data_IF_581804120439
#
_entry.id   IF_581804120439
#
_cell.length_a   1.000
_cell.length_b   1.000
_cell.length_c   1.000
_cell.angle_alpha   90.00
_cell.angle_beta   90.00
_cell.angle_gamma   90.00
#
_symmetry.space_group_name_H-M   'P 1'
#
loop_
_entity.id
_entity.type
_entity.pdbx_description
1 polymer ?
#
# COMPACT_ATOMS: atom_id res chain seq x y z
N UNK A 1 -15.72 -21.47 -19.87
CA UNK A 1 -14.65 -23.28 -19.27
C UNK A 1 -13.60 -22.84 -19.18
N UNK A 2 -13.19 -23.68 -18.08
CA UNK A 2 -12.24 -23.33 -17.30
C UNK A 2 -10.76 -24.08 -18.04
N UNK A 3 -9.83 -23.49 -18.32
CA UNK A 3 -9.06 -24.02 -19.00
C UNK A 3 -9.04 -22.93 -20.40
N UNK A 4 -10.12 -22.78 -21.11
CA UNK A 4 -10.19 -21.91 -22.33
C UNK A 4 -9.29 -21.30 -23.11
N UNK A 5 -8.11 -21.49 -23.78
CA UNK A 5 -7.31 -20.84 -24.58
C UNK A 5 -8.37 -19.71 -25.67
N UNK A 6 -8.94 -18.82 -24.77
CA UNK A 6 -9.94 -17.92 -25.68
C UNK A 6 -8.64 -16.65 -26.61
N UNK A 7 -9.01 -16.43 -27.44
CA UNK A 7 -7.81 -15.33 -28.45
C UNK A 7 -8.66 -14.25 -28.32
N UNK A 8 -9.85 -14.05 -26.99
CA UNK A 8 -10.86 -12.63 -27.13
C UNK A 8 -9.33 -11.56 -26.40
N UNK A 9 -9.78 -10.24 -26.90
CA UNK A 9 -9.32 -9.13 -26.21
C UNK A 9 -9.21 -9.17 -24.89
N UNK A 10 -8.17 -8.46 -24.39
CA UNK A 10 -8.55 -8.33 -22.60
C UNK A 10 -9.68 -7.62 -22.94
N UNK A 11 -9.33 -6.33 -23.39
CA UNK A 11 -10.07 -5.39 -23.65
C UNK A 11 -11.49 -5.32 -24.53
N UNK A 12 -12.60 -5.54 -23.96
CA UNK A 12 -14.01 -5.25 -24.88
C UNK A 12 -14.16 -4.27 -25.68
N UNK A 13 -15.09 -3.89 -26.36
CA UNK A 13 -15.08 -2.70 -26.87
C UNK A 13 -16.37 -2.04 -25.77
N UNK A 14 -16.96 -2.53 -24.59
CA UNK A 14 -17.45 -1.82 -23.55
C UNK A 14 -16.42 -1.13 -22.94
N UNK A 15 -15.25 -2.00 -22.74
CA UNK A 15 -14.33 -1.84 -21.83
C UNK A 15 -13.66 -0.38 -22.26
N UNK A 16 -13.32 -0.48 -23.50
CA UNK A 16 -12.93 0.91 -23.77
C UNK A 16 -13.79 1.86 -23.67
N UNK A 17 -14.68 1.70 -23.79
CA UNK A 17 -16.19 3.04 -23.20
C UNK A 17 -15.58 3.55 -21.74
N UNK A 18 -15.13 2.18 -21.27
CA UNK A 18 -15.22 2.90 -19.65
C UNK A 18 -13.56 3.23 -19.19
N UNK A 19 -12.60 3.02 -20.22
CA UNK A 19 -11.64 3.56 -20.42
C UNK A 19 -11.30 4.81 -20.26
N UNK A 20 -12.20 5.55 -21.56
CA UNK A 20 -12.41 6.74 -22.28
C UNK A 20 -13.47 6.98 -20.97
N UNK A 21 -14.00 6.95 -20.24
CA UNK A 21 -15.00 7.72 -18.91
C UNK A 21 -13.80 7.72 -18.07
N UNK A 22 -13.40 6.81 -17.85
CA UNK A 22 -11.96 6.75 -16.79
C UNK A 22 -11.06 7.88 -17.05
N UNK A 23 -10.63 8.30 -18.21
CA UNK A 23 -9.57 8.94 -18.57
C UNK A 23 -10.20 10.62 -18.21
N UNK A 24 -11.60 10.63 -18.35
CA UNK A 24 -12.59 12.15 -18.56
C UNK A 24 -12.73 12.48 -16.90
N UNK A 25 -12.66 11.43 -16.08
CA UNK A 25 -12.92 11.73 -14.61
C UNK A 25 -11.79 11.23 -13.76
N UNK A 26 -11.58 12.02 -13.05
CA UNK A 26 -10.55 12.13 -11.55
C UNK A 26 -10.56 10.87 -10.86
N UNK A 27 -10.40 9.61 -11.38
CA UNK A 27 -10.04 8.74 -11.36
C UNK A 27 -8.49 8.16 -10.90
N UNK A 28 -8.45 7.50 -9.67
CA UNK A 28 -6.87 6.91 -8.73
C UNK A 28 -6.78 6.05 -9.60
N UNK A 29 -7.58 4.99 -9.28
CA UNK A 29 -7.39 3.52 -9.71
C UNK A 29 -7.87 2.92 -10.52
N UNK A 30 -7.54 1.71 -11.96
CA UNK A 30 -8.39 0.83 -12.71
C UNK A 30 -8.05 -0.29 -12.30
N UNK A 31 -9.21 -1.37 -11.89
CA UNK A 31 -8.30 -2.93 -11.66
C UNK A 31 -8.78 -3.46 -13.27
N UNK A 32 -7.71 -3.91 -13.56
CA UNK A 32 -7.99 -4.90 -14.85
C UNK A 32 -8.38 -6.26 -14.93
N UNK A 33 -9.33 -6.67 -15.44
CA UNK A 33 -9.74 -7.98 -15.19
C UNK A 33 -8.99 -8.94 -15.58
N UNK A 34 -8.65 -10.11 -15.65
CA UNK A 34 -8.38 -11.61 -16.52
C UNK A 34 -7.45 -11.40 -17.27
N UNK A 35 -5.67 -10.39 -16.81
CA UNK A 35 -4.75 -10.69 -16.84
C UNK A 35 -4.08 -11.76 -16.98
N UNK A 36 -3.74 -11.69 -18.58
CA UNK A 36 -2.56 -13.12 -19.11
C UNK A 36 -1.48 -12.70 -19.06
N UNK A 37 -0.84 -11.53 -19.71
CA UNK A 37 0.47 -11.26 -19.73
C UNK A 37 0.70 -9.53 -19.73
N UNK A 38 1.82 -9.28 -19.88
CA UNK A 38 2.31 -7.64 -19.44
C UNK A 38 1.62 -7.05 -20.46
N UNK A 39 1.74 -7.48 -21.95
CA UNK A 39 0.93 -6.49 -22.84
C UNK A 39 -0.34 -6.33 -22.47
N UNK A 40 -0.95 -7.08 -21.87
CA UNK A 40 -2.53 -6.66 -21.83
C UNK A 40 -2.79 -5.26 -20.94
N UNK A 41 -1.60 -5.43 -20.08
CA UNK A 41 -1.81 -3.99 -18.68
C UNK A 41 -0.73 -2.95 -19.80
N UNK A 42 -0.18 -2.76 -20.71
CA UNK A 42 0.61 -1.93 -21.25
C UNK A 42 -0.85 -1.38 -22.45
N UNK A 43 -1.63 -2.45 -23.09
CA UNK A 43 -2.55 -1.82 -24.09
C UNK A 43 -3.56 -1.00 -22.92
N UNK A 44 -3.57 -1.04 -21.97
CA UNK A 44 -4.70 -0.09 -20.90
C UNK A 44 -4.20 1.06 -21.16
N UNK A 45 -2.65 0.93 -20.37
CA UNK A 45 -1.92 2.12 -20.36
C UNK A 45 -2.05 3.21 -21.39
N UNK A 46 -1.58 2.70 -23.06
CA UNK A 46 -1.46 3.16 -24.12
C UNK A 46 -2.95 3.61 -24.15
N UNK A 47 -4.06 3.21 -24.02
CA UNK A 47 -5.38 3.44 -24.24
C UNK A 47 -5.92 4.50 -23.45
N UNK A 48 -5.51 4.76 -21.83
CA UNK A 48 -5.49 5.62 -21.05
C UNK A 48 -4.67 6.79 -21.79
N UNK A 49 -3.53 6.74 -21.87
CA UNK A 49 -2.63 7.65 -22.36
C UNK A 49 -3.17 8.79 -23.48
N UNK A 50 -4.10 7.52 -24.29
CA UNK A 50 -4.62 8.35 -26.13
C UNK A 50 -6.07 8.92 -26.09
N UNK A 51 -6.20 9.03 -24.58
CA UNK A 51 -7.49 10.02 -23.69
C UNK A 51 -7.13 11.02 -22.53
N UNK A 52 -5.69 11.36 -22.78
CA UNK A 52 -4.80 12.11 -22.24
C UNK A 52 -4.78 11.90 -20.83
N UNK A 53 -5.02 10.49 -19.97
CA UNK A 53 -4.96 10.29 -18.84
C UNK A 53 -3.70 9.49 -18.55
N UNK A 54 -2.59 10.31 -17.84
CA UNK A 54 -1.37 9.85 -17.46
C UNK A 54 -0.86 9.66 -16.23
N UNK A 55 -2.30 9.78 -15.02
CA UNK A 55 -2.21 9.58 -13.64
C UNK A 55 -2.51 8.18 -12.96
N UNK A 56 -3.66 7.83 -13.87
CA UNK A 56 -4.48 6.56 -13.31
C UNK A 56 -3.51 5.09 -12.83
N UNK A 57 -3.75 5.04 -12.20
CA UNK A 57 -2.85 3.72 -12.04
C UNK A 57 -3.40 2.43 -11.98
N UNK A 58 -2.55 1.55 -12.78
CA UNK A 58 -3.65 0.33 -13.04
C UNK A 58 -3.06 -1.27 -11.62
N UNK A 59 -4.45 -1.65 -11.19
CA UNK A 59 -4.08 -2.82 -10.68
C UNK A 59 -4.24 -4.05 -11.48
N UNK A 60 -3.55 -4.70 -11.79
CA UNK A 60 -3.61 -6.22 -12.16
C UNK A 60 -4.37 -7.29 -11.20
N UNK A 61 -5.33 -7.90 -11.86
CA UNK A 61 -6.11 -8.55 -11.11
C UNK A 61 -5.59 -10.48 -11.43
N UNK A 62 -5.07 -10.74 -10.83
CA UNK A 62 -4.26 -12.47 -10.77
C UNK A 62 -5.78 -13.27 -10.67
N UNK A 63 -6.01 -13.52 -11.79
CA UNK A 63 -7.36 -14.27 -11.69
C UNK A 63 -6.78 -15.87 -13.05
N UNK A 64 -6.30 -15.87 -13.41
CA UNK A 64 -6.16 -16.69 -14.34
C UNK A 64 -4.28 -17.42 -14.40
N UNK A 65 -4.22 -18.94 -14.87
CA UNK A 65 -3.08 -19.62 -14.83
C UNK A 65 -1.74 -18.93 -15.30
N UNK A 66 -2.50 -18.64 -16.74
CA UNK A 66 -1.19 -17.82 -17.32
C UNK A 66 -0.60 -16.68 -16.67
N UNK A 67 -1.58 -15.52 -15.90
CA UNK A 67 -1.10 -14.50 -15.27
C UNK A 67 -0.05 -15.10 -14.04
N UNK A 68 0.06 -16.19 -14.18
CA UNK A 68 0.57 -17.07 -12.58
C UNK A 68 2.11 -17.20 -13.00
N UNK A 69 2.22 -17.89 -14.59
CA UNK A 69 3.44 -18.00 -14.81
C UNK A 69 3.73 -16.79 -15.24
N UNK A 70 3.33 -15.51 -16.02
CA UNK A 70 4.35 -14.47 -16.23
C UNK A 70 3.89 -13.47 -15.18
N UNK A 71 4.24 -13.62 -13.81
CA UNK A 71 3.62 -12.42 -12.93
C UNK A 71 4.52 -11.52 -12.84
N UNK A 72 5.83 -12.04 -13.21
CA UNK A 72 7.11 -11.19 -12.97
C UNK A 72 7.14 -10.10 -14.23
N UNK A 73 6.94 -10.43 -15.29
CA UNK A 73 6.28 -9.29 -16.28
C UNK A 73 5.71 -8.60 -16.24
N UNK A 74 4.06 -8.75 -15.68
CA UNK A 74 2.93 -8.02 -15.62
C UNK A 74 3.63 -7.42 -14.01
N UNK A 75 3.81 -7.62 -13.04
CA UNK A 75 4.38 -6.56 -11.90
C UNK A 75 5.23 -5.67 -12.39
N UNK A 76 5.98 -6.03 -13.19
CA UNK A 76 6.72 -4.94 -13.69
C UNK A 76 5.78 -4.13 -14.62
N UNK A 77 5.09 -3.91 -15.06
CA UNK A 77 3.99 -3.07 -16.08
C UNK A 77 3.20 -2.63 -15.35
N UNK A 78 2.87 -3.57 -13.98
CA UNK A 78 1.49 -3.09 -13.29
C UNK A 78 2.20 -1.70 -12.38
N UNK A 79 0.66 -0.76 -11.57
CA UNK A 79 0.92 -0.13 -10.36
C UNK A 79 1.08 -0.99 -9.09
N UNK A 80 -0.04 -1.86 -9.28
CA UNK A 80 -0.49 -2.62 -8.31
C UNK A 80 -0.65 -4.14 -8.50
N UNK A 81 -1.22 -5.10 -7.82
CA UNK A 81 -1.42 -6.54 -8.14
C UNK A 81 -2.49 -6.83 -7.03
N UNK A 82 -3.72 -7.26 -7.47
CA UNK A 82 -4.75 -7.92 -6.80
C UNK A 82 -4.72 -9.44 -6.74
N UNK A 83 -4.68 -10.41 -6.09
CA UNK A 83 -4.99 -11.01 -6.24
C UNK A 83 -6.38 -11.83 -5.81
N UNK A 84 -7.02 -12.41 -6.88
CA UNK A 84 -8.68 -12.52 -6.79
C UNK A 84 -9.15 -14.01 -6.59
N UNK A 85 -8.82 -14.43 -5.34
CA UNK A 85 -8.95 -16.11 -4.95
C UNK A 85 -10.17 -16.43 -5.80
N UNK A 86 -11.40 -15.97 -5.43
CA UNK A 86 -12.23 -16.62 -6.30
C UNK A 86 -12.53 -17.51 -7.62
N UNK A 87 -11.97 -16.09 -9.03
CA UNK A 87 -11.88 -16.51 -9.80
C UNK A 87 -10.32 -17.66 -9.86
N UNK A 88 -9.69 -17.51 -9.60
CA UNK A 88 -8.23 -17.85 -9.96
C UNK A 88 -8.46 -19.29 -8.99
N UNK A 89 -9.21 -19.41 -7.94
CA UNK A 89 -9.21 -21.04 -7.06
C UNK A 89 -10.50 -21.85 -8.53
N UNK A 90 -11.22 -20.54 -9.01
CA UNK A 90 -11.97 -22.19 -10.18
C UNK A 90 -10.82 -22.30 -11.59
N UNK A 91 -9.79 -21.64 -11.81
CA UNK A 91 -8.84 -21.85 -12.85
C UNK A 91 -7.84 -23.03 -12.59
N UNK A 92 -7.23 -22.82 -11.11
CA UNK A 92 -6.40 -23.57 -10.45
C UNK A 92 -7.05 -24.46 -9.37
N UNK A 93 -6.22 -25.70 -9.02
CA UNK A 93 -7.01 -26.16 -7.76
C UNK A 93 -6.49 -25.29 -6.75
N UNK A 94 -7.40 -25.32 -5.86
CA UNK A 94 -7.69 -24.74 -4.31
C UNK A 94 -6.82 -25.04 -3.43
N UNK A 95 -6.02 -26.00 -3.60
CA UNK A 95 -5.20 -26.45 -2.60
C UNK A 95 -3.38 -25.88 -2.77
N UNK A 96 -3.25 -25.01 -4.49
CA UNK A 96 -2.30 -24.39 -4.75
C UNK A 96 -2.60 -22.96 -4.24
N UNK A 97 -4.06 -22.25 -4.40
CA UNK A 97 -4.02 -20.75 -4.37
C UNK A 97 -3.57 -20.07 -2.75
N UNK A 98 -3.50 -20.73 -1.65
CA UNK A 98 -2.44 -19.83 -0.48
C UNK A 98 -1.38 -20.00 -1.36
N UNK A 99 -0.21 -21.08 -1.83
CA UNK A 99 1.16 -20.81 -2.15
C UNK A 99 1.01 -20.12 -3.28
N UNK A 100 0.58 -20.03 -4.12
CA UNK A 100 0.23 -18.95 -5.42
C UNK A 100 0.08 -17.42 -4.70
N UNK A 101 -0.56 -17.20 -3.54
CA UNK A 101 -1.15 -15.76 -3.04
C UNK A 101 0.49 -15.81 -2.18
N UNK A 102 1.15 -16.10 -1.62
CA UNK A 102 1.99 -16.06 -0.59
C UNK A 102 3.41 -15.58 -1.66
N UNK A 103 3.41 -16.36 -2.60
CA UNK A 103 4.37 -16.05 -4.04
C UNK A 103 4.79 -14.77 -4.63
N UNK A 104 3.03 -14.03 -4.98
CA UNK A 104 2.50 -13.30 -5.85
C UNK A 104 2.72 -12.05 -4.40
N UNK A 105 2.14 -11.71 -3.61
CA UNK A 105 2.47 -10.70 -2.48
C UNK A 105 3.75 -10.53 -2.18
N UNK A 106 4.62 -12.09 -2.15
CA UNK A 106 6.49 -11.78 -2.06
C UNK A 106 7.09 -10.99 -3.25
N UNK A 107 6.70 -11.16 -4.31
CA UNK A 107 7.18 -10.56 -5.50
C UNK A 107 6.64 -9.03 -5.77
N UNK A 108 5.53 -8.91 -5.27
CA UNK A 108 5.10 -7.39 -5.76
C UNK A 108 5.63 -6.88 -4.72
N UNK A 109 6.01 -7.02 -3.42
CA UNK A 109 6.57 -6.38 -2.36
C UNK A 109 7.93 -6.49 -2.34
N UNK A 110 8.30 -7.35 -3.27
CA UNK A 110 10.03 -6.85 -3.64
C UNK A 110 10.22 -5.70 -4.84
N UNK A 111 9.16 -5.44 -5.51
CA UNK A 111 9.09 -4.26 -6.03
C UNK A 111 8.75 -3.51 -5.68
N UNK A 112 7.93 -2.87 -4.85
CA UNK A 112 7.11 -2.25 -3.64
C UNK A 112 6.02 -1.84 -4.88
N UNK A 113 5.00 -2.91 -5.20
CA UNK A 113 3.93 -2.55 -5.53
C UNK A 113 2.92 -2.91 -4.75
N UNK A 114 2.27 -1.97 -4.91
CA UNK A 114 1.04 -2.60 -3.93
C UNK A 114 0.08 -4.08 -4.13
N UNK A 115 0.09 -4.51 -3.32
CA UNK A 115 -0.53 -5.64 -3.47
C UNK A 115 -2.23 -5.58 -2.34
N UNK A 116 -3.32 -6.33 -3.08
CA UNK A 116 -4.33 -6.41 -2.86
C UNK A 116 -4.61 -7.91 -2.46
N UNK A 117 -5.17 -8.40 -1.75
CA UNK A 117 -5.83 -9.73 -1.52
C UNK A 117 -7.42 -9.97 -1.39
N UNK A 118 -8.32 -10.30 -2.35
CA UNK A 118 -9.66 -10.02 -2.49
C UNK A 118 -10.57 -11.44 -2.59
N UNK A 119 -11.51 -11.12 -2.56
CA UNK A 119 -12.69 -12.46 -2.70
C UNK A 119 -12.61 -13.29 -1.47
N UNK A 120 -13.25 -13.73 -1.09
CA UNK A 120 -14.05 -15.26 -0.43
C UNK A 120 -12.96 -14.70 1.27
N UNK A 121 -13.21 -13.50 1.92
CA UNK A 121 -12.41 -13.15 2.64
C UNK A 121 -13.37 -13.35 4.20
N UNK A 122 -14.42 -12.70 3.92
CA UNK A 122 -15.16 -12.81 4.87
C UNK A 122 -16.90 -13.43 4.35
N UNK A 123 -16.68 -14.38 3.31
CA UNK A 123 -17.77 -15.11 2.26
C UNK A 123 -19.07 -15.32 3.51
N UNK A 124 -19.18 -15.98 4.24
CA UNK A 124 -20.33 -15.97 5.29
C UNK A 124 -20.85 -15.39 5.57
N UNK A 125 -20.18 -14.35 5.95
CA UNK A 125 -20.90 -12.74 6.11
C UNK A 125 -22.09 -12.23 5.28
N UNK A 126 -21.96 -12.94 4.19
CA UNK A 126 -23.09 -11.82 3.54
C UNK A 126 -24.70 -12.39 4.20
N UNK A 127 -24.48 -13.96 4.78
CA UNK A 127 -25.61 -13.98 5.32
C UNK A 127 -25.85 -14.13 6.87
N UNK A 128 -24.53 -14.41 7.93
CA UNK A 128 -24.44 -14.55 9.22
C UNK A 128 -23.79 -13.23 9.25
N UNK A 129 -24.15 -12.58 10.74
CA UNK A 129 -23.24 -11.57 11.17
C UNK A 129 -21.88 -11.84 11.91
N UNK A 130 -21.65 -13.09 11.41
CA UNK A 130 -20.41 -13.65 12.62
C UNK A 130 -19.48 -14.46 11.11
N UNK A 131 -18.35 -14.50 11.31
CA UNK A 131 -17.23 -15.19 10.54
C UNK A 131 -17.56 -16.57 10.98
N UNK A 132 -16.86 -17.71 10.10
CA UNK A 132 -16.24 -19.07 10.54
C UNK A 132 -14.98 -18.34 11.03
N UNK A 133 -14.24 -19.16 11.54
CA UNK A 133 -12.74 -19.30 12.22
C UNK A 133 -11.80 -19.57 11.33
N UNK A 134 -12.44 -19.92 10.28
CA UNK A 134 -11.16 -20.39 9.13
C UNK A 134 -11.62 -19.35 8.47
N UNK A 135 -12.39 -18.04 7.63
CA UNK A 135 -12.17 -17.22 7.08
C UNK A 135 -11.10 -16.16 8.00
N UNK A 136 -11.61 -16.28 9.69
CA UNK A 136 -11.03 -15.18 10.32
C UNK A 136 -9.22 -15.66 10.65
N UNK A 137 -9.12 -17.07 10.36
CA UNK A 137 -7.82 -17.35 10.36
C UNK A 137 -7.27 -16.48 8.79
N UNK A 138 -8.11 -17.00 7.56
CA UNK A 138 -7.34 -16.91 6.06
C UNK A 138 -7.22 -15.44 6.17
N UNK A 139 -8.38 -14.31 6.49
CA UNK A 139 -8.07 -12.88 6.81
C UNK A 139 -6.75 -12.59 7.36
N UNK A 140 -6.09 -13.14 8.63
CA UNK A 140 -5.08 -13.08 9.63
C UNK A 140 -4.03 -12.98 8.46
N UNK A 141 -4.12 -14.64 8.01
CA UNK A 141 -2.96 -15.24 7.29
C UNK A 141 -2.34 -14.10 5.81
N UNK A 142 -3.56 -13.46 5.32
CA UNK A 142 -2.81 -12.84 4.27
C UNK A 142 -2.65 -11.58 4.42
N UNK A 143 -2.74 -10.82 6.21
CA UNK A 143 -2.11 -9.89 6.17
C UNK A 143 -0.63 -10.15 6.74
N UNK A 144 -0.14 -11.22 7.36
CA UNK A 144 0.69 -11.89 7.75
C UNK A 144 1.65 -12.22 6.75
N UNK A 145 1.15 -12.81 5.38
CA UNK A 145 2.24 -12.87 4.11
C UNK A 145 2.49 -11.37 3.52
N UNK A 146 2.04 -10.18 4.43
CA UNK A 146 2.48 -9.04 3.57
C UNK A 146 1.34 -8.17 2.79
N UNK A 147 0.02 -8.21 2.90
CA UNK A 147 -0.61 -7.74 1.70
C UNK A 147 -0.83 -6.33 2.28
N UNK A 148 -0.74 -4.88 1.44
CA UNK A 148 -1.29 -3.85 2.02
C UNK A 148 -2.67 -3.48 2.16
N UNK A 149 -3.87 -3.95 1.40
CA UNK A 149 -4.87 -3.96 1.45
C UNK A 149 -5.76 -5.16 1.48
N UNK A 150 -6.84 -5.75 2.11
CA UNK A 150 -7.66 -6.72 2.04
C UNK A 150 -9.37 -6.21 1.92
N UNK A 151 -10.05 -6.75 0.27
CA UNK A 151 -10.92 -6.25 -0.13
C UNK A 151 -12.32 -7.47 0.54
N UNK A 152 -13.16 -7.12 0.23
CA UNK A 152 -14.51 -7.50 0.72
C UNK A 152 -15.32 -6.68 -0.77
N UNK A 153 -16.00 -7.98 -1.04
CA UNK A 153 -16.68 -7.77 -2.40
C UNK A 153 -18.53 -8.21 -1.84
N UNK A 154 -18.57 -9.40 -2.16
CA UNK A 154 -20.21 -9.20 -1.52
C UNK A 154 -20.42 -9.33 -0.69
N UNK A 155 -20.00 -9.26 0.46
CA UNK A 155 -19.79 -9.53 2.21
C UNK A 155 -20.83 -7.49 2.05
N UNK A 156 -20.29 -7.00 1.57
CA UNK A 156 -20.68 -5.37 1.62
C UNK A 156 -21.43 -4.73 0.20
N UNK A 157 -21.25 -5.74 -1.18
CA UNK A 157 -21.87 -4.85 -1.98
C UNK A 157 -23.27 -5.94 -2.12
N UNK A 158 -23.71 -7.04 -1.26
CA UNK A 158 -24.99 -7.46 -1.86
C UNK A 158 -25.45 -8.50 -0.01
N UNK A 159 -24.57 -8.07 0.56
CA UNK A 159 -24.58 -9.13 2.06
C UNK A 159 -25.61 -8.81 2.89
N UNK A 160 -25.93 -9.26 3.95
CA UNK A 160 -27.19 -8.70 4.79
C UNK A 160 -26.64 -7.61 6.58
N UNK A 161 -25.18 -8.16 6.06
CA UNK A 161 -23.82 -7.42 7.23
C UNK A 161 -23.32 -6.67 6.47
N UNK A 162 -22.99 -5.46 5.83
CA UNK A 162 -21.99 -4.76 5.39
C UNK A 162 -21.04 -4.07 6.54
N UNK A 163 -21.80 -3.64 7.36
CA UNK A 163 -21.29 -2.76 8.39
C UNK A 163 -20.20 -3.68 9.16
N UNK A 164 -20.85 -4.92 9.74
CA UNK A 164 -20.45 -5.63 10.75
C UNK A 164 -19.16 -6.50 10.06
N UNK A 165 -19.31 -6.90 8.24
CA UNK A 165 -18.42 -7.65 8.08
C UNK A 165 -16.89 -6.65 7.72
N UNK A 166 -16.79 -4.93 7.48
CA UNK A 166 -15.86 -4.06 8.21
C UNK A 166 -15.23 -4.26 9.08
N UNK A 167 -16.29 -4.34 10.27
CA UNK A 167 -15.82 -3.61 11.64
C UNK A 167 -15.29 -4.91 11.88
N UNK A 168 -15.42 -6.11 11.52
CA UNK A 168 -14.98 -7.79 11.84
C UNK A 168 -13.40 -7.63 10.66
N UNK A 169 -13.44 -7.44 10.01
CA UNK A 169 -12.15 -7.57 9.26
C UNK A 169 -11.05 -6.09 9.95
N UNK A 170 -11.64 -4.81 10.24
CA UNK A 170 -10.71 -3.74 10.76
C UNK A 170 -10.37 -4.46 12.20
N UNK A 171 -11.27 -5.25 12.96
CA UNK A 171 -11.04 -6.16 14.84
C UNK A 171 -10.25 -7.15 14.08
N UNK A 172 -9.71 -8.11 13.05
CA UNK A 172 -8.80 -9.07 12.98
C UNK A 172 -7.54 -8.11 12.13
N UNK A 173 -7.83 -7.77 11.73
CA UNK A 173 -6.36 -6.69 10.90
C UNK A 173 -5.71 -5.60 12.41
N UNK A 174 -6.34 -5.17 12.88
CA UNK A 174 -5.85 -4.34 14.86
C UNK A 174 -5.16 -5.56 15.38
N UNK A 175 -5.69 -6.78 15.65
CA UNK A 175 -5.45 -7.71 16.49
C UNK A 175 -3.92 -8.42 15.61
N UNK A 176 -4.19 -8.90 14.71
CA UNK A 176 -2.66 -9.18 13.83
C UNK A 176 -1.47 -8.12 14.13
N UNK A 177 -1.90 -7.11 13.95
CA UNK A 177 -0.96 -5.97 13.17
C UNK A 177 -0.07 -5.65 14.98
N UNK A 178 -1.00 -5.64 16.33
CA UNK A 178 -0.50 -5.17 17.52
C UNK A 178 0.07 -6.65 18.24
N UNK A 179 0.07 -8.06 17.11
CA UNK A 179 0.89 -9.17 17.13
C UNK A 179 2.28 -9.17 17.84
N UNK A 180 2.91 -9.92 18.48
CA UNK A 180 4.53 -10.53 18.11
C UNK A 180 4.77 -11.03 16.73
N UNK A 181 4.24 -11.35 16.00
CA UNK A 181 4.44 -11.45 14.77
C UNK A 181 4.77 -11.02 13.76
N UNK A 182 3.76 -9.97 13.60
CA UNK A 182 4.03 -8.64 12.90
C UNK A 182 5.30 -8.31 13.29
N UNK A 183 5.68 -7.85 14.20
CA UNK A 183 6.84 -7.16 14.56
C UNK A 183 8.12 -7.58 14.19
N UNK A 184 8.21 -9.29 13.72
CA UNK A 184 9.54 -9.75 13.10
C UNK A 184 9.56 -9.61 11.50
N UNK A 185 8.49 -8.89 11.03
CA UNK A 185 8.41 -8.17 9.57
C UNK A 185 9.45 -7.55 9.16
N UNK A 186 10.34 -7.41 8.65
CA UNK A 186 11.53 -6.71 7.66
C UNK A 186 11.64 -7.07 6.32
N UNK A 187 12.08 -5.92 5.69
CA UNK A 187 11.86 -5.84 4.19
C UNK A 187 12.34 -6.73 3.47
N UNK A 188 11.74 -6.90 2.46
CA UNK A 188 11.80 -8.27 1.66
C UNK A 188 13.57 -8.74 1.13
N UNK A 189 13.90 -9.96 1.87
CA UNK A 189 15.32 -10.39 1.49
C UNK A 189 15.72 -9.81 0.08
N UNK A 190 15.38 -9.84 -0.83
CA UNK A 190 15.29 -10.11 -2.29
C UNK A 190 15.45 -8.69 -2.86
N UNK A 191 14.78 -7.92 -2.30
CA UNK A 191 14.83 -6.09 -2.23
C UNK A 191 16.41 -5.77 -1.50
N UNK A 192 16.57 -6.05 -0.21
CA UNK A 192 17.63 -5.97 0.53
C UNK A 192 18.71 -5.90 -0.66
N UNK A 193 18.77 -7.60 -0.95
CA UNK A 193 19.95 -7.90 -2.10
C UNK A 193 20.10 -6.67 -3.59
N UNK A 194 18.98 -6.73 -3.98
CA UNK A 194 18.62 -6.08 -5.19
C UNK A 194 19.26 -4.59 -4.72
N UNK A 195 18.76 -4.24 -3.68
CA UNK A 195 19.50 -2.56 -3.34
C UNK A 195 20.13 -2.06 -2.32
N UNK A 196 21.17 -3.32 -2.29
CA UNK A 196 22.12 -2.91 -0.92
C UNK A 196 23.38 -2.07 -1.60
N UNK A 197 23.56 -1.44 -2.28
CA UNK A 197 24.09 -0.15 -1.85
C UNK A 197 23.03 0.97 -2.26
N UNK A 198 21.93 0.86 -2.02
CA UNK A 198 20.97 2.35 -2.31
C UNK A 198 20.99 2.76 -0.75
N UNK A 199 21.19 4.04 -0.51
CA UNK A 199 20.95 5.00 0.29
C UNK A 199 19.56 4.87 0.99
N UNK A 200 18.40 5.02 0.47
CA UNK A 200 17.68 5.33 0.63
C UNK A 200 17.03 3.50 1.43
N UNK A 201 17.44 2.92 0.43
CA UNK A 201 17.19 1.12 1.44
C UNK A 201 18.09 1.42 2.56
N UNK A 202 19.23 1.52 3.28
CA UNK A 202 19.89 1.61 4.22
C UNK A 202 19.48 2.37 5.42
N UNK A 203 18.62 3.69 4.86
CA UNK A 203 17.82 4.50 5.62
C UNK A 203 16.91 3.83 6.49
N UNK A 204 15.91 3.11 5.17
CA UNK A 204 14.91 2.49 4.94
C UNK A 204 14.90 1.42 6.59
N UNK A 205 15.91 0.37 6.55
CA UNK A 205 16.29 -0.34 7.36
C UNK A 205 16.52 0.15 8.74
N UNK A 206 17.54 1.16 9.06
CA UNK A 206 17.75 2.11 9.82
C UNK A 206 16.88 2.45 10.52
N UNK A 207 15.59 3.09 9.39
CA UNK A 207 14.02 3.54 10.54
C UNK A 207 13.38 2.21 11.32
N UNK A 208 13.61 1.00 10.25
CA UNK A 208 12.50 0.09 10.41
C UNK A 208 13.12 -0.14 12.07
N UNK A 209 14.31 -0.82 12.46
CA UNK A 209 15.41 -0.89 13.24
C UNK A 209 15.27 0.19 14.45
N UNK A 210 14.94 1.13 14.17
CA UNK A 210 14.64 2.23 15.43
C UNK A 210 13.36 2.10 16.26
N UNK A 211 12.49 2.03 14.63
CA UNK A 211 10.98 1.87 15.25
C UNK A 211 10.90 0.82 16.31
N UNK A 212 11.85 -0.56 16.22
CA UNK A 212 11.47 -1.24 16.68
C UNK A 212 12.06 -1.32 18.13
N UNK A 213 13.01 -0.32 18.29
CA UNK A 213 13.95 -0.85 19.31
C UNK A 213 13.39 0.69 20.75
N UNK A 214 13.20 2.05 19.90
CA UNK A 214 13.00 3.39 20.60
C UNK A 214 11.09 2.82 20.62
N UNK A 215 10.52 4.16 21.51
CA UNK A 215 9.43 4.26 21.65
C UNK A 215 8.84 5.08 20.82
N UNK A 216 9.04 5.35 19.57
CA UNK A 216 8.39 6.37 18.46
C UNK A 216 7.29 6.14 18.36
N UNK A 217 6.17 6.91 18.50
CA UNK A 217 4.81 7.59 17.94
C UNK A 217 4.37 6.91 16.31
N UNK A 218 5.28 7.45 15.58
CA UNK A 218 5.14 7.67 14.34
C UNK A 218 6.62 7.66 13.20
N UNK A 219 6.34 7.19 12.08
CA UNK A 219 7.37 8.15 10.84
C UNK A 219 7.02 9.36 10.01
N UNK A 220 7.29 10.01 9.85
CA UNK A 220 7.35 11.22 8.94
C UNK A 220 7.66 11.19 7.96
N UNK A 221 7.19 10.79 6.68
CA UNK A 221 8.06 10.78 5.52
C UNK A 221 7.95 12.05 4.55
N UNK A 222 8.62 13.06 4.65
CA UNK A 222 8.92 14.30 3.78
C UNK A 222 8.90 13.46 2.37
N UNK A 223 7.86 13.82 1.56
CA UNK A 223 8.13 13.10 0.11
C UNK A 223 7.84 13.87 -1.16
N UNK A 224 8.41 13.85 -1.81
CA UNK A 224 7.99 14.48 -3.65
C UNK A 224 7.28 13.42 -4.33
N UNK A 225 7.66 12.48 -4.24
CA UNK A 225 6.96 11.41 -5.32
C UNK A 225 6.14 10.32 -4.85
N UNK A 226 6.19 10.29 -3.49
CA UNK A 226 5.28 9.22 -2.88
C UNK A 226 6.40 7.78 -2.54
N UNK A 227 7.96 8.09 -3.29
CA UNK A 227 8.49 6.99 -3.25
C UNK A 227 9.16 6.50 -1.51
N UNK A 228 9.86 7.92 -0.70
CA UNK A 228 10.10 7.52 0.27
C UNK A 228 9.14 6.54 1.12
N UNK A 229 7.38 7.46 1.03
CA UNK A 229 6.68 6.38 1.76
C UNK A 229 6.37 4.95 1.66
N UNK A 230 6.17 4.83 0.05
CA UNK A 230 6.16 3.33 -0.61
C UNK A 230 6.98 2.68 0.08
N UNK A 231 8.19 3.35 0.03
CA UNK A 231 9.63 2.10 0.37
C UNK A 231 9.57 1.87 2.15
N UNK A 232 9.02 2.90 2.75
CA UNK A 232 8.81 2.68 4.36
C UNK A 232 7.48 1.67 4.31
N UNK A 233 6.53 1.56 3.70
CA UNK A 233 5.57 0.88 3.61
C UNK A 233 6.10 -0.75 3.62
N UNK A 234 7.53 -0.67 3.05
CA UNK A 234 7.45 -2.64 2.55
C UNK A 234 8.35 -2.77 4.26
N UNK A 235 8.80 -2.15 5.09
CA UNK A 235 9.18 -2.40 6.00
C UNK A 235 7.98 -3.29 6.79
N UNK A 236 6.83 -2.78 6.66
CA UNK A 236 5.57 -3.53 7.59
C UNK A 236 5.63 -2.80 8.91
N UNK A 237 6.37 -1.58 8.80
CA UNK A 237 6.24 -1.31 10.41
C UNK A 237 4.89 -1.28 11.12
N UNK A 238 5.09 -0.97 12.37
CA UNK A 238 3.70 -1.61 13.42
C UNK A 238 3.85 0.14 14.04
N UNK A 239 3.88 1.03 13.30
CA UNK A 239 4.03 2.55 13.83
C UNK A 239 3.44 3.16 12.57
N UNK A 240 2.63 3.82 11.83
CA UNK A 240 1.72 4.82 11.04
C UNK A 240 3.37 5.57 10.60
N UNK A 241 3.28 5.54 9.41
CA UNK A 241 3.85 6.23 8.19
C UNK A 241 3.35 7.67 7.66
N UNK A 242 3.41 8.68 8.26
CA UNK A 242 2.79 10.12 7.73
C UNK A 242 3.49 10.77 6.99
N UNK A 243 2.67 10.58 5.44
CA UNK A 243 3.56 10.78 4.60
C UNK A 243 2.87 12.21 3.96
N UNK A 244 3.93 13.36 4.18
CA UNK A 244 3.84 14.92 3.70
C UNK A 244 3.83 14.93 2.52
N UNK A 245 3.36 15.13 1.28
CA UNK A 245 3.12 14.91 0.11
C UNK A 245 2.68 16.44 -0.41
N UNK A 246 3.41 17.20 -1.13
CA UNK A 246 3.19 18.34 -2.29
C UNK A 246 1.99 18.33 -2.63
N UNK A 247 1.28 17.43 -3.03
CA UNK A 247 0.17 17.41 -3.98
C UNK A 247 -1.28 16.27 -3.96
N UNK A 248 -2.17 16.57 -4.23
CA UNK A 248 -3.23 15.76 -4.07
C UNK A 248 -2.76 14.34 -4.62
N UNK A 249 -2.33 14.69 -6.13
CA UNK A 249 -1.92 13.14 -6.64
C UNK A 249 -1.19 12.39 -6.17
N UNK A 250 -0.09 13.27 -5.71
CA UNK A 250 0.77 11.75 -4.85
C UNK A 250 0.68 11.68 -3.46
N UNK A 251 -1.18 12.33 -2.99
CA UNK A 251 -1.28 11.45 -1.57
C UNK A 251 -2.29 10.03 -1.97
N UNK A 252 -2.73 10.74 -3.03
CA UNK A 252 -3.87 9.35 -3.73
C UNK A 252 -2.98 7.98 -4.30
N UNK A 253 -1.90 8.50 -4.99
CA UNK A 253 -0.92 7.20 -5.33
C UNK A 253 -0.39 6.66 -4.55
N UNK A 254 -0.31 6.93 -3.22
CA UNK A 254 0.62 5.98 -1.78
C UNK A 254 -0.85 5.93 -1.17
N UNK A 255 -1.51 6.11 -1.40
CA UNK A 255 -3.45 5.79 0.11
C UNK A 255 -3.37 4.45 0.24
N UNK A 256 -3.25 3.91 -0.57
CA UNK A 256 -3.50 1.88 -0.84
C UNK A 256 -2.27 1.23 0.05
N UNK A 257 -0.79 2.02 0.27
CA UNK A 257 0.30 1.36 0.91
C UNK A 257 -0.19 1.30 2.56
N UNK A 258 -0.03 -0.58 3.00
CA UNK A 258 0.09 -0.21 4.13
C UNK A 258 0.82 0.52 5.39
N UNK A 259 -0.44 1.22 6.26
CA UNK A 259 0.19 1.88 7.76
C UNK A 259 0.90 3.27 6.70
N UNK A 260 0.63 3.59 5.08
CA UNK A 260 0.97 4.87 5.26
C UNK A 260 -0.79 5.93 4.95
N UNK A 261 -0.26 7.02 5.70
CA UNK A 261 -1.33 8.36 5.52
C UNK A 261 -1.16 8.91 5.32
N UNK A 262 -1.22 9.61 3.92
CA UNK A 262 -0.70 11.04 3.15
C UNK A 262 -1.58 12.00 3.76
N UNK A 263 -0.92 13.04 3.90
CA UNK A 263 -1.50 14.99 3.59
C UNK A 263 -0.52 15.63 2.99
N UNK A 264 -1.48 16.10 2.43
CA UNK A 264 -1.06 17.55 1.36
C UNK A 264 -0.67 18.76 2.57
N UNK A 265 0.65 18.86 2.68
CA UNK A 265 1.15 19.82 3.45
C UNK A 265 2.03 21.16 2.57
N UNK A 266 1.54 22.23 3.00
CA UNK A 266 1.79 23.54 2.59
C UNK A 266 2.71 24.23 3.09
N UNK A 267 3.53 23.48 3.67
CA UNK A 267 4.98 24.28 4.55
C UNK A 267 5.94 23.80 3.87
N UNK A 268 7.05 24.62 3.68
CA UNK A 268 8.22 24.66 3.63
C UNK A 268 9.00 22.98 3.68
N UNK A 269 8.88 21.80 3.06
CA UNK A 269 10.04 21.00 4.22
C UNK A 269 11.66 20.94 4.41
N UNK A 270 11.57 22.06 4.30
CA UNK A 270 13.06 22.34 5.11
C UNK A 270 12.92 21.64 6.66
N UNK A 271 14.08 21.45 6.90
CA UNK A 271 14.35 21.34 8.23
C UNK A 271 15.10 22.12 9.56
N UNK A 272 14.70 23.32 9.12
CA UNK A 272 15.08 24.50 9.81
C UNK A 272 13.62 24.90 11.17
N UNK A 273 14.40 25.78 11.83
CA UNK A 273 13.33 26.14 12.98
C UNK A 273 11.91 25.73 12.84
N UNK A 274 11.42 27.07 11.64
CA UNK A 274 10.12 27.53 11.87
C UNK A 274 9.14 26.25 10.94
N UNK A 275 9.86 25.15 9.81
CA UNK A 275 8.94 24.76 9.18
C UNK A 275 9.17 23.21 10.34
N UNK A 276 9.91 23.44 11.48
CA UNK A 276 9.72 22.23 12.58
C UNK A 276 8.34 22.88 13.76
N UNK A 277 8.69 23.63 13.93
CA UNK A 277 7.01 23.99 14.39
C UNK A 277 5.74 24.11 13.87
N UNK A 278 5.93 24.48 12.43
CA UNK A 278 4.77 24.14 11.78
C UNK A 278 4.40 23.06 11.40
N UNK A 279 5.21 21.88 11.41
CA UNK A 279 5.41 20.64 11.33
C UNK A 279 4.90 20.57 12.74
N UNK A 280 4.86 20.57 13.95
CA UNK A 280 4.50 20.58 15.18
C UNK A 280 3.26 20.46 15.40
N UNK A 281 2.74 21.59 15.40
CA UNK A 281 1.34 22.03 15.02
C UNK A 281 0.44 21.10 14.24
N UNK A 282 0.91 20.87 13.27
CA UNK A 282 0.30 20.21 12.09
C UNK A 282 0.14 18.47 12.59
N UNK A 283 1.03 17.84 12.78
CA UNK A 283 1.01 16.59 13.45
C UNK A 283 0.29 16.49 14.79
N UNK A 284 0.19 17.47 15.72
CA UNK A 284 -0.44 17.52 17.17
C UNK A 284 -1.85 17.82 16.79
N UNK A 285 -2.28 18.74 15.88
CA UNK A 285 -3.28 18.80 15.42
C UNK A 285 -4.34 17.96 14.79
N UNK A 286 -3.55 17.44 14.04
CA UNK A 286 -4.66 16.45 12.84
C UNK A 286 -4.38 14.94 12.82
N UNK A 287 -3.44 14.35 13.98
CA UNK A 287 -2.69 13.16 13.90
C UNK A 287 -2.78 12.77 15.52
N UNK A 288 -3.27 13.52 16.38
CA UNK A 288 -3.54 13.10 18.08
C UNK A 288 -2.15 12.89 18.36
N UNK A 289 -0.55 13.21 17.74
CA UNK A 289 0.58 13.12 18.66
C UNK A 289 0.21 14.33 19.72
N UNK A 290 1.45 13.91 20.71
CA UNK A 290 1.30 14.72 21.79
C UNK A 290 2.38 15.63 22.12
N UNK A 291 2.46 16.36 23.01
CA UNK A 291 3.80 17.63 23.37
C UNK A 291 4.86 16.35 24.57
N UNK A 292 5.86 15.86 23.36
CA UNK A 292 7.06 14.94 24.11
C UNK A 292 7.10 13.93 23.52
N UNK A 293 5.90 13.54 22.36
CA UNK A 293 6.14 12.16 21.74
C UNK A 293 7.66 12.17 20.77
N UNK A 294 7.94 11.16 20.63
CA UNK A 294 8.58 10.55 19.64
C UNK A 294 8.76 10.57 18.38
N UNK A 295 9.21 10.99 17.34
CA UNK A 295 8.84 10.68 15.93
C UNK A 295 10.69 10.41 15.16
N UNK A 296 10.18 9.77 14.49
CA UNK A 296 11.18 9.83 13.63
C UNK A 296 10.79 10.77 12.12
N UNK A 297 11.53 11.54 11.64
CA UNK A 297 11.33 12.28 10.27
C UNK A 297 12.64 11.89 9.38
N UNK A 298 12.29 11.59 8.22
CA UNK A 298 12.89 11.44 6.55
C UNK A 298 12.53 11.87 5.75
N UNK A 299 13.33 11.85 4.85
CA UNK A 299 13.39 12.34 3.52
C UNK A 299 14.74 12.70 2.74
N UNK A 300 14.53 13.62 1.62
CA UNK A 300 15.58 14.47 1.23
C UNK A 300 15.68 15.58 1.29
N UNK A 301 17.20 16.05 1.42
CA UNK A 301 17.68 17.32 1.75
C UNK A 301 19.18 17.53 0.82
N UNK A 302 18.86 19.08 0.35
CA UNK A 302 18.36 20.33 0.61
C UNK A 302 16.95 20.10 -0.13
N UNK A 303 17.19 19.18 -1.07
CA UNK A 303 15.64 19.33 -1.62
C UNK A 303 14.65 18.25 -1.78
N UNK A 304 14.12 17.98 -2.53
CA UNK A 304 12.72 17.26 -2.18
C UNK A 304 13.47 16.56 -3.58
N UNK A 305 14.30 15.57 -3.92
CA UNK A 305 14.64 14.93 -4.96
C UNK A 305 13.80 13.60 -5.01
N UNK A 306 13.62 13.54 -6.64
CA UNK A 306 12.57 12.06 -6.52
C UNK A 306 13.33 10.90 -6.73
N UNK A 307 13.33 10.15 -5.77
CA UNK A 307 14.17 8.55 -5.52
C UNK A 307 14.93 8.82 -4.69
N UNK A 308 15.54 9.95 -3.62
CA UNK A 308 16.48 10.63 -2.98
C UNK A 308 15.82 10.43 -1.66
N UNK A 309 16.29 9.20 -0.34
CA UNK A 309 15.90 9.52 0.62
C UNK A 309 17.53 9.73 1.09
N UNK A 310 18.10 10.79 2.23
CA UNK A 310 19.38 11.02 2.65
C UNK A 310 19.45 10.98 4.20
N UNK A 311 18.38 11.55 4.96
CA UNK A 311 18.47 11.61 5.97
C UNK A 311 17.45 10.61 6.83
N UNK A 312 17.59 10.65 9.04
CA UNK A 312 16.97 11.05 9.36
C UNK A 312 17.11 11.59 10.73
N UNK A 313 16.17 12.65 11.42
CA UNK A 313 15.97 13.48 11.98
C UNK A 313 15.33 12.22 13.20
N UNK A 314 15.65 12.09 14.67
CA UNK A 314 15.06 11.90 15.60
C UNK A 314 14.46 13.38 16.25
N UNK A 315 12.92 13.11 16.50
CA UNK A 315 12.54 14.42 16.79
C UNK A 315 11.16 14.07 17.68
N UNK A 316 11.18 15.14 18.84
CA UNK A 316 10.37 15.01 20.00
C UNK A 316 9.53 16.72 19.79
N UNK A 317 8.34 16.15 19.40
CA UNK A 317 7.46 17.19 19.33
C UNK A 317 7.28 18.66 20.69
N UNK A 318 7.00 19.50 19.96
CA UNK A 318 7.39 20.84 20.46
C UNK A 318 8.20 20.76 21.47
N UNK A 319 9.44 20.16 21.52
CA UNK A 319 10.98 20.49 22.16
C UNK A 319 11.31 21.63 21.64
N UNK A 320 11.11 22.72 20.74
CA UNK A 320 11.95 24.05 20.30
C UNK A 320 10.94 25.00 21.05
N UNK A 321 9.34 24.61 20.94
CA UNK A 321 8.52 25.63 21.79
C UNK A 321 8.70 25.44 23.47
N UNK A 322 9.45 24.57 23.96
CA UNK A 322 9.66 24.33 25.19
C UNK A 322 10.97 25.47 25.61
N UNK A 323 12.05 25.06 24.16
CA UNK A 323 13.03 25.65 24.46
C UNK A 323 12.99 26.90 24.84
N UNK A 324 12.31 27.91 23.50
CA UNK A 324 11.82 29.08 23.54
C UNK A 324 11.17 29.81 25.08
N UNK A 325 10.27 29.14 25.15
CA UNK A 325 9.72 29.61 26.57
C UNK A 325 10.52 29.61 28.01
N UNK A 326 11.82 28.81 27.95
CA UNK A 326 12.90 28.59 28.73
C UNK A 326 13.74 29.90 28.80
N UNK A 327 13.86 30.27 27.89
CA UNK A 327 14.97 31.21 27.19
C UNK A 327 14.17 33.08 27.70
N UNK A 328 12.86 32.93 27.82
CA UNK A 328 11.79 34.18 28.30
C UNK A 328 11.67 33.90 29.51
#
# INVERSE_FOLDING_TARGET
IPGSQGSLDVLTERDIKFVEFAAHNDIDYLGLSFVREASDVVKLRELLHSHGNTTARIISKIEKPQAVNNIDAIIEVSDGIMVARGDLGIEISNEKVPIVQKTIIRKANTKRKVVIVATQMLDSMIENPIPTRAETSDVANAILDGTDAIMLSGETAAGAYPVEAVAMMKKIADNVEESPFMRKNKFPRKMIEEEKDSQAMAIGMSIADMARKMNVKAVIALTGSGFTASMLAEGKLNIPIFACCPSKNICRDIKLYRGVFPYIVDFDASIDKESLKQMDEFLMKSMKLEDGDLVLVTGSVPELLVGGTNFIKIHEIGKLKRQENAQK
#
